data_IF_708088682520
#
_entry.id   IF_708088682520
#
_cell.length_a   1.000
_cell.length_b   1.000
_cell.length_c   1.000
_cell.angle_alpha   90.00
_cell.angle_beta   90.00
_cell.angle_gamma   90.00
#
_symmetry.space_group_name_H-M   'P 1'
#
loop_
_entity.id
_entity.type
_entity.pdbx_description
1 polymer ?
#
# COMPACT_ATOMS: atom_id res chain seq x y z
N UNK A 1 -12.33 17.77 -6.43
CA UNK A 1 -13.94 17.52 -6.20
C UNK A 1 -13.92 15.78 -7.34
N UNK A 2 -12.43 15.54 -8.16
CA UNK A 2 -13.22 14.45 -9.00
C UNK A 2 -12.97 13.10 -8.80
N UNK A 3 -12.04 12.97 -7.52
CA UNK A 3 -11.87 11.68 -7.05
C UNK A 3 -12.95 10.84 -6.34
N UNK A 4 -13.47 11.60 -5.31
CA UNK A 4 -14.81 11.30 -5.02
C UNK A 4 -15.95 10.48 -6.00
N UNK A 5 -16.47 11.50 -7.19
CA UNK A 5 -17.27 11.09 -8.23
C UNK A 5 -16.61 10.28 -8.86
N UNK A 6 -15.81 9.98 -9.38
CA UNK A 6 -14.80 8.64 -10.36
C UNK A 6 -14.69 7.51 -9.14
N UNK A 7 -14.45 7.74 -8.12
CA UNK A 7 -14.72 6.22 -7.45
C UNK A 7 -15.94 6.07 -6.90
N UNK A 8 -17.19 7.02 -7.01
CA UNK A 8 -18.55 6.20 -7.23
C UNK A 8 -18.90 5.66 -8.23
N UNK A 9 -18.57 6.44 -9.07
CA UNK A 9 -19.44 5.91 -10.27
C UNK A 9 -18.50 4.26 -10.58
N UNK A 10 -17.18 4.12 -9.94
CA UNK A 10 -16.80 2.61 -9.62
C UNK A 10 -17.64 2.08 -8.82
N UNK A 11 -18.53 1.68 -7.82
CA UNK A 11 -18.57 1.45 -6.99
C UNK A 11 -17.80 1.88 -5.79
N UNK A 12 -16.70 2.53 -5.32
CA UNK A 12 -15.43 2.52 -4.37
C UNK A 12 -16.58 3.67 -3.83
N UNK A 13 -16.66 3.42 -2.24
CA UNK A 13 -16.66 4.98 -1.18
C UNK A 13 -15.66 4.99 -0.95
N UNK A 14 -15.10 6.35 -1.27
CA UNK A 14 -14.32 7.13 -0.99
C UNK A 14 -14.19 8.11 0.37
N UNK A 15 -13.21 8.03 1.57
CA UNK A 15 -14.24 8.45 3.08
C UNK A 15 -13.06 9.64 3.09
N UNK A 16 -13.60 10.58 3.28
CA UNK A 16 -12.38 11.92 3.20
C UNK A 16 -12.31 12.06 4.21
N UNK A 17 -13.36 12.03 5.57
CA UNK A 17 -13.37 11.81 7.33
C UNK A 17 -14.21 10.92 7.49
N UNK A 18 -13.70 10.90 9.33
CA UNK A 18 -14.23 9.97 10.17
C UNK A 18 -15.43 10.56 10.21
N UNK A 19 -17.08 9.75 10.27
CA UNK A 19 -18.23 9.62 9.96
C UNK A 19 -18.74 10.20 8.93
N UNK A 20 -17.95 9.97 7.41
CA UNK A 20 -18.61 10.04 6.26
C UNK A 20 -19.04 8.78 5.88
N UNK A 21 -20.27 8.77 6.22
CA UNK A 21 -21.13 7.59 5.77
C UNK A 21 -21.74 7.51 4.33
N UNK A 22 -21.19 8.46 3.26
CA UNK A 22 -21.62 8.85 2.15
C UNK A 22 -23.15 8.20 1.79
N UNK A 23 -23.73 7.68 0.77
CA UNK A 23 -24.83 7.92 0.64
C UNK A 23 -25.38 6.62 0.90
N UNK A 24 -26.54 6.89 1.81
CA UNK A 24 -27.12 5.68 2.59
C UNK A 24 -27.82 4.97 1.35
N UNK A 25 -28.28 4.81 0.21
CA UNK A 25 -29.10 4.19 -0.55
C UNK A 25 -28.14 3.26 -1.58
N UNK A 26 -26.87 3.56 -1.23
CA UNK A 26 -25.93 2.79 -2.29
C UNK A 26 -25.04 1.96 -1.83
N UNK A 27 -25.23 1.06 -1.98
CA UNK A 27 -24.08 -0.29 -1.99
C UNK A 27 -22.70 0.14 -2.51
N UNK A 28 -21.70 0.04 -1.91
CA UNK A 28 -20.71 0.05 -1.96
C UNK A 28 -19.45 -1.15 -2.07
N UNK A 29 -19.16 -1.32 -3.34
CA UNK A 29 -18.09 -2.80 -3.31
C UNK A 29 -16.72 -2.66 -2.45
N UNK A 30 -16.65 -1.53 -2.89
CA UNK A 30 -14.92 -1.20 -1.81
C UNK A 30 -15.21 -0.08 -1.23
N UNK A 31 -14.38 0.04 -0.20
CA UNK A 31 -14.36 1.34 0.51
C UNK A 31 -12.95 1.69 1.08
N UNK A 32 -12.19 2.79 0.59
CA UNK A 32 -11.33 3.36 0.79
C UNK A 32 -10.76 4.82 1.48
N UNK A 33 -10.28 5.06 2.53
CA UNK A 33 -10.24 6.30 2.92
C UNK A 33 -9.07 7.01 2.30
N UNK A 34 -9.06 8.18 2.28
CA UNK A 34 -8.25 9.32 1.83
C UNK A 34 -6.58 8.96 2.28
N UNK A 35 -6.52 8.68 3.65
CA UNK A 35 -5.31 8.13 4.34
C UNK A 35 -4.69 7.09 3.58
N UNK A 36 -5.72 5.70 3.78
CA UNK A 36 -5.12 4.85 3.12
C UNK A 36 -5.02 4.57 1.47
N UNK A 37 -5.33 5.61 0.49
CA UNK A 37 -5.28 6.00 -0.28
C UNK A 37 -3.79 6.73 -0.93
N UNK A 38 -3.80 7.75 0.55
CA UNK A 38 -2.52 8.76 -0.24
C UNK A 38 -1.17 7.76 0.35
N UNK A 39 -1.31 6.33 1.14
CA UNK A 39 -0.57 5.64 1.65
C UNK A 39 0.43 4.30 0.13
N UNK A 40 -0.78 4.45 -0.08
CA UNK A 40 -0.48 3.50 -1.36
C UNK A 40 -0.34 3.97 -2.56
N UNK A 41 -0.81 4.72 -3.06
CA UNK A 41 0.12 5.52 -3.83
C UNK A 41 1.18 6.09 -3.70
N UNK A 42 1.67 7.01 -1.94
CA UNK A 42 3.17 7.21 -1.84
C UNK A 42 3.92 5.51 -1.48
N UNK A 43 3.51 4.24 -1.65
CA UNK A 43 4.63 3.37 -1.23
C UNK A 43 4.47 2.80 -3.06
N UNK A 44 3.35 2.99 -3.98
CA UNK A 44 3.92 2.45 -5.39
C UNK A 44 4.82 3.69 -5.84
N UNK A 45 4.63 4.73 -5.33
CA UNK A 45 5.70 5.49 -5.73
C UNK A 45 7.25 5.58 -5.25
N UNK A 46 7.72 4.04 -4.15
CA UNK A 46 8.78 4.14 -4.02
C UNK A 46 9.06 4.20 -2.39
N UNK A 47 7.79 4.55 -1.87
CA UNK A 47 8.52 5.03 -0.41
C UNK A 47 7.25 3.95 1.00
N UNK A 48 7.36 2.52 0.67
CA UNK A 48 6.67 2.07 1.35
C UNK A 48 7.08 2.10 3.05
N UNK A 49 8.49 2.40 3.28
CA UNK A 49 9.20 2.58 4.39
C UNK A 49 8.39 3.82 5.71
N UNK A 50 7.96 4.58 4.30
CA UNK A 50 7.18 6.05 4.89
C UNK A 50 5.75 6.17 4.80
N UNK A 51 5.27 5.44 4.21
CA UNK A 51 4.23 5.77 4.02
C UNK A 51 2.80 5.52 5.65
N UNK A 52 2.94 4.68 6.34
CA UNK A 52 2.42 4.70 7.62
C UNK A 52 2.93 5.61 9.02
N UNK A 53 4.41 5.99 8.75
CA UNK A 53 5.16 6.61 9.97
C UNK A 53 5.05 7.87 9.67
N UNK A 54 4.57 8.46 8.39
CA UNK A 54 4.97 9.67 7.81
C UNK A 54 3.78 10.25 7.67
N UNK A 55 2.55 10.21 8.34
CA UNK A 55 1.27 10.19 8.31
C UNK A 55 1.06 12.43 7.52
N UNK A 56 1.48 13.03 8.65
CA UNK A 56 1.65 14.62 8.33
C UNK A 56 1.71 14.92 7.27
N UNK A 57 3.16 14.41 6.66
CA UNK A 57 3.79 14.63 5.67
C UNK A 57 3.41 14.13 4.52
N UNK A 58 2.66 13.35 4.23
CA UNK A 58 1.93 12.53 3.13
C UNK A 58 0.59 13.64 2.56
N UNK A 59 -0.08 14.57 4.23
CA UNK A 59 -1.20 15.56 3.51
C UNK A 59 -0.36 17.11 3.58
N UNK A 60 0.71 17.52 4.18
CA UNK A 60 1.62 18.28 4.07
C UNK A 60 2.69 18.52 3.16
N UNK A 61 3.70 17.82 2.77
CA UNK A 61 4.48 18.54 2.36
C UNK A 61 4.55 17.13 0.76
N UNK A 62 4.05 16.16 0.90
CA UNK A 62 3.77 15.12 -0.14
C UNK A 62 2.48 15.16 -0.89
N UNK A 63 1.51 16.23 -0.27
CA UNK A 63 -0.03 16.09 -1.00
C UNK A 63 0.24 16.16 -2.09
N UNK A 64 0.92 17.39 -3.35
CA UNK A 64 0.73 17.44 -4.51
C UNK A 64 1.59 16.59 -5.07
N UNK A 65 2.39 15.61 -4.72
CA UNK A 65 3.13 14.45 -5.20
C UNK A 65 2.64 13.68 -5.53
N UNK A 66 1.64 13.24 -4.22
CA UNK A 66 0.51 12.27 -4.35
C UNK A 66 -0.88 12.35 -4.86
N UNK A 67 -1.15 13.47 -5.11
CA UNK A 67 -2.17 14.03 -5.80
C UNK A 67 -2.31 15.15 -6.57
N UNK A 68 -1.46 15.00 -7.58
CA UNK A 68 -1.11 15.50 -8.68
C UNK A 68 -2.13 16.18 -9.56
N UNK A 69 -2.18 17.38 -9.40
CA UNK A 69 -4.24 17.93 -9.86
C UNK A 69 -3.86 17.88 -11.30
N UNK A 70 -3.02 17.80 -11.78
CA UNK A 70 -2.56 18.15 -13.80
C UNK A 70 -2.32 16.60 -14.08
N UNK A 71 -1.65 15.49 -13.62
CA UNK A 71 -1.70 13.94 -13.96
C UNK A 71 -2.38 12.94 -13.33
N UNK A 72 -3.78 13.29 -12.84
CA UNK A 72 -4.23 12.46 -11.53
C UNK A 72 -4.63 11.23 -12.58
N UNK A 73 -4.04 10.06 -12.41
CA UNK A 73 -4.46 8.84 -12.46
C UNK A 73 -5.42 8.03 -12.08
N UNK A 74 -6.81 8.27 -12.27
CA UNK A 74 -7.99 8.13 -11.81
C UNK A 74 -7.46 6.52 -12.35
N UNK A 75 -7.21 5.92 -13.21
CA UNK A 75 -7.70 4.40 -13.22
C UNK A 75 -6.63 3.40 -12.43
N UNK A 76 -5.67 4.31 -12.14
CA UNK A 76 -4.48 3.65 -11.41
C UNK A 76 -5.01 3.59 -9.97
N UNK A 77 -5.86 4.61 -9.63
CA UNK A 77 -6.84 4.74 -8.34
C UNK A 77 -7.52 3.39 -8.07
N UNK A 78 -8.52 3.01 -8.86
CA UNK A 78 -9.35 2.38 -8.85
C UNK A 78 -9.08 0.70 -9.20
N UNK A 79 -7.80 0.95 -10.13
CA UNK A 79 -6.32 -0.64 -9.47
C UNK A 79 -6.05 -0.68 -8.11
N UNK A 80 -5.67 0.23 -7.56
CA UNK A 80 -4.54 0.08 -6.30
C UNK A 80 -5.73 -0.45 -5.11
N UNK A 81 -7.49 0.36 -5.25
CA UNK A 81 -7.53 -0.30 -4.24
C UNK A 81 -8.42 -1.39 -4.67
N UNK A 82 -8.58 -2.16 -5.96
CA UNK A 82 -9.17 -3.49 -6.20
C UNK A 82 -7.93 -4.31 -5.49
N UNK A 83 -6.38 -3.68 -6.21
CA UNK A 83 -5.74 -4.54 -5.90
C UNK A 83 -5.28 -4.94 -4.12
N UNK A 84 -5.45 -3.91 -3.59
CA UNK A 84 -5.90 -3.95 -1.43
C UNK A 84 -6.46 -5.02 -1.31
N UNK A 85 -7.21 -4.57 -1.88
CA UNK A 85 -8.56 -5.62 -1.33
C UNK A 85 -7.83 -7.22 -1.52
N UNK A 86 -7.75 -7.24 -2.67
CA UNK A 86 -7.08 -8.51 -3.14
C UNK A 86 -5.72 -8.89 -2.34
N UNK A 87 -4.99 -8.01 -1.87
CA UNK A 87 -3.72 -8.46 -1.29
C UNK A 87 -4.23 -8.87 0.39
N UNK A 88 -4.85 -7.69 0.84
CA UNK A 88 -5.55 -8.23 2.25
C UNK A 88 -6.04 -9.60 2.64
N UNK A 89 -7.34 -9.97 1.11
CA UNK A 89 -7.96 -11.72 1.41
C UNK A 89 -6.81 -12.20 0.95
N UNK A 90 -5.63 -12.25 0.41
CA UNK A 90 -4.63 -13.30 -0.05
C UNK A 90 -4.13 -13.57 0.95
N UNK A 91 -3.14 -12.47 1.71
CA UNK A 91 -2.34 -11.99 2.95
C UNK A 91 -3.46 -12.85 3.79
N UNK A 92 -4.41 -12.91 3.97
CA UNK A 92 -5.65 -13.55 5.16
C UNK A 92 -5.68 -14.81 4.92
N UNK A 93 -5.00 -15.73 4.21
CA UNK A 93 -5.47 -17.15 4.30
C UNK A 93 -3.57 -17.25 4.09
N UNK A 94 -2.99 -16.61 4.10
CA UNK A 94 -1.52 -16.99 4.02
C UNK A 94 -0.82 -16.62 5.16
N UNK A 95 -0.80 -15.57 6.33
CA UNK A 95 0.03 -14.98 7.13
C UNK A 95 -1.16 -14.46 8.30
N UNK A 96 -1.29 -15.31 9.16
CA UNK A 96 -2.06 -14.86 10.80
C UNK A 96 -1.68 -13.40 10.37
N UNK A 97 -0.01 -12.71 10.93
CA UNK A 97 -0.02 -11.66 11.82
C UNK A 97 0.29 -10.99 10.34
N UNK A 98 -0.59 -10.38 10.02
CA UNK A 98 -1.12 -9.65 8.56
C UNK A 98 -1.23 -7.86 9.37
N UNK A 99 -0.78 -7.34 8.44
CA UNK A 99 -1.34 -5.77 9.21
C UNK A 99 -0.73 -5.00 7.88
N UNK A 100 -1.73 -3.79 8.06
CA UNK A 100 -1.50 -2.55 6.79
C UNK A 100 -0.37 -2.10 6.11
N UNK A 101 0.90 -1.94 6.87
CA UNK A 101 2.44 -1.77 6.38
C UNK A 101 2.97 -2.94 5.02
N UNK A 102 2.64 -4.06 5.50
CA UNK A 102 2.90 -5.71 4.74
C UNK A 102 2.22 -5.09 3.66
N UNK A 103 0.92 -4.67 3.15
CA UNK A 103 0.13 -4.83 2.10
C UNK A 103 0.64 -3.24 1.44
N UNK A 104 1.23 -2.72 1.98
CA UNK A 104 1.97 -1.29 1.33
C UNK A 104 3.29 -1.78 0.44
N UNK A 105 4.26 -2.98 1.25
CA UNK A 105 5.16 -2.92 0.56
C UNK A 105 4.91 -3.82 -0.62
N UNK A 106 3.39 -5.23 -0.23
CA UNK A 106 3.38 -5.71 -1.28
C UNK A 106 2.61 -4.76 -3.02
N UNK A 107 2.21 -3.70 -2.55
CA UNK A 107 2.10 -2.77 -3.45
C UNK A 107 3.05 -1.86 -4.01
N UNK A 108 3.88 -1.68 -3.52
CA UNK A 108 5.44 -1.42 -3.55
C UNK A 108 5.83 -2.61 -4.50
N UNK A 109 5.71 -4.16 -4.33
CA UNK A 109 6.51 -4.70 -5.06
C UNK A 109 5.71 -4.95 -6.57
N UNK A 110 4.46 -4.75 -6.79
CA UNK A 110 3.70 -5.01 -7.44
C UNK A 110 4.43 -3.61 -8.90
N UNK A 111 4.56 -2.88 -8.41
CA UNK A 111 5.27 -1.91 -9.37
C UNK A 111 6.58 -1.91 -9.63
N UNK A 112 7.27 -2.44 -8.64
CA UNK A 112 8.65 -2.15 -8.85
C UNK A 112 9.51 -3.65 -9.21
N UNK A 113 8.64 -4.95 -8.90
CA UNK A 113 9.20 -6.33 -9.55
C UNK A 113 7.85 -6.76 -10.26
N UNK A 114 8.37 -8.12 -10.80
CA UNK A 114 7.84 -9.21 -11.82
C UNK A 114 7.34 -10.21 -11.29
N UNK A 115 6.81 -10.01 -9.90
CA UNK A 115 6.15 -11.78 -9.81
C UNK A 115 4.72 -11.86 -10.30
N UNK A 116 4.92 -13.44 -10.82
CA UNK A 116 4.13 -13.94 -11.32
C UNK A 116 2.33 -13.91 -10.94
N UNK A 117 2.55 -14.04 -9.64
CA UNK A 117 1.08 -13.47 -8.75
C UNK A 117 1.64 -12.94 -7.44
N UNK A 118 0.12 -12.03 -6.81
CA UNK A 118 0.94 -12.11 -4.96
C UNK A 118 1.09 -12.62 -4.44
N UNK A 119 0.53 -14.13 -3.82
CA UNK A 119 1.27 -15.12 -3.27
C UNK A 119 2.66 -15.19 -3.47
N UNK A 120 3.61 -15.25 -4.66
CA UNK A 120 5.20 -15.19 -4.78
C UNK A 120 5.47 -13.81 -3.93
N UNK A 121 4.71 -12.18 -4.73
CA UNK A 121 5.51 -11.30 -4.03
C UNK A 121 5.35 -11.47 -2.17
N UNK A 122 4.14 -12.09 -1.75
CA UNK A 122 3.91 -12.13 -0.33
C UNK A 122 5.26 -12.91 0.23
N UNK A 123 5.43 -14.10 -0.38
CA UNK A 123 6.49 -15.09 0.44
C UNK A 123 7.95 -14.78 0.34
N UNK A 124 7.90 -13.78 -0.81
CA UNK A 124 9.21 -12.83 -1.03
C UNK A 124 9.77 -11.88 -0.14
N UNK A 125 8.50 -11.15 0.42
CA UNK A 125 8.32 -10.16 1.54
C UNK A 125 8.64 -10.79 3.09
N UNK A 126 8.00 -11.64 3.27
CA UNK A 126 7.61 -12.72 4.78
C UNK A 126 9.09 -12.99 4.55
N UNK A 127 10.05 -13.63 3.53
CA UNK A 127 11.00 -14.26 3.66
C UNK A 127 12.41 -13.46 4.00
N UNK A 128 12.28 -12.23 2.87
CA UNK A 128 13.01 -11.36 3.23
C UNK A 128 13.00 -10.07 4.38
N UNK A 129 12.12 -10.51 5.36
CA UNK A 129 11.51 -9.89 6.52
C UNK A 129 12.18 -10.56 7.85
N UNK A 130 12.30 -11.77 7.58
CA UNK A 130 12.70 -12.87 8.61
C UNK A 130 14.37 -12.89 8.55
N UNK A 131 14.70 -12.88 7.30
CA UNK A 131 16.00 -12.71 7.19
C UNK A 131 16.52 -11.61 7.41
N UNK A 132 16.28 -10.43 7.61
CA UNK A 132 16.55 -9.28 7.88
C UNK A 132 16.94 -8.65 8.75
N UNK A 133 17.78 -8.49 9.98
CA UNK A 133 18.45 -8.60 11.12
C UNK A 133 17.80 -9.12 12.25
N UNK A 134 18.24 -10.66 11.29
CA UNK A 134 17.55 -12.05 12.24
C UNK A 134 19.20 -11.89 13.31
N UNK A 135 18.29 -11.92 14.60
CA UNK A 135 19.04 -11.85 15.97
C UNK A 135 19.92 -11.09 16.37
N UNK A 136 18.94 -9.94 15.97
CA UNK A 136 18.68 -8.79 16.88
C UNK A 136 17.43 -8.64 17.88
N UNK A 137 18.05 -8.62 19.05
CA UNK A 137 16.90 -8.76 19.95
C UNK A 137 16.01 -7.44 19.75
N UNK A 138 14.61 -7.10 20.11
CA UNK A 138 13.67 -6.14 19.70
C UNK A 138 13.40 -5.52 18.44
N UNK A 139 13.28 -6.31 17.52
CA UNK A 139 13.07 -5.68 16.18
C UNK A 139 12.03 -6.42 15.83
N UNK A 140 10.79 -6.15 16.09
CA UNK A 140 9.13 -6.47 15.46
C UNK A 140 9.09 -6.64 14.07
N UNK A 141 8.10 -7.09 13.43
CA UNK A 141 7.88 -6.99 11.39
C UNK A 141 8.27 -5.26 11.49
N UNK A 142 7.10 -4.86 12.17
CA UNK A 142 6.37 -3.44 12.01
C UNK A 142 7.59 -2.47 11.92
N UNK A 143 8.60 -2.71 13.16
CA UNK A 143 9.71 -1.59 13.09
C UNK A 143 10.46 -2.13 11.84
N UNK A 144 10.98 -3.32 11.57
CA UNK A 144 11.80 -3.50 10.24
C UNK A 144 11.01 -2.20 8.97
N UNK A 145 9.91 -3.06 8.99
CA UNK A 145 9.12 -2.28 7.54
C UNK A 145 9.37 -0.63 7.00
N UNK A 146 9.32 -0.25 8.73
CA UNK A 146 9.76 1.64 8.61
C UNK A 146 10.93 1.99 8.81
N UNK A 147 11.84 0.95 8.50
CA UNK A 147 13.54 0.90 8.23
C UNK A 147 13.63 1.43 6.95
N UNK A 148 14.36 1.98 6.33
CA UNK A 148 14.87 2.48 4.84
C UNK A 148 15.92 1.33 4.63
N UNK A 149 16.66 1.28 5.72
CA UNK A 149 17.56 -0.60 5.31
C UNK A 149 16.73 -1.14 4.76
N UNK A 150 15.71 -1.79 5.41
CA UNK A 150 14.91 -2.83 4.75
C UNK A 150 14.29 -2.80 3.27
N UNK A 151 13.48 -1.46 3.09
CA UNK A 151 13.47 -1.32 1.55
C UNK A 151 14.67 -1.27 0.87
N UNK A 152 15.79 -0.75 1.11
CA UNK A 152 16.98 -1.21 0.22
C UNK A 152 17.21 -2.24 0.43
N UNK A 153 17.52 -3.13 1.26
CA UNK A 153 17.53 -4.70 1.34
C UNK A 153 16.60 -5.46 -0.15
N UNK A 154 15.18 -4.85 -0.07
CA UNK A 154 14.35 -5.63 -0.65
C UNK A 154 15.22 -5.13 -2.23
N UNK A 155 15.13 -3.61 -2.68
CA UNK A 155 15.53 -3.56 -3.70
C UNK A 155 17.06 -4.04 -4.52
N UNK A 156 17.72 -4.49 -3.93
CA UNK A 156 19.11 -4.98 -3.82
C UNK A 156 18.43 -6.35 -4.56
N UNK A 157 17.45 -7.18 -3.58
CA UNK A 157 17.16 -8.51 -3.39
C UNK A 157 16.59 -8.79 -5.26
N UNK A 158 15.52 -7.74 -5.04
CA UNK A 158 14.93 -7.42 -6.97
C UNK A 158 16.32 -7.49 -7.50
N UNK A 159 16.76 -7.04 -7.71
CA UNK A 159 17.93 -6.66 -8.62
C UNK A 159 18.85 -7.92 -8.62
N UNK A 160 19.20 -8.46 -7.66
CA UNK A 160 19.98 -9.62 -7.94
C UNK A 160 19.39 -11.07 -8.71
N UNK A 161 17.53 -10.99 -8.25
CA UNK A 161 17.34 -12.24 -8.84
C UNK A 161 16.87 -11.83 -10.01
N UNK A 162 16.54 -10.80 -10.49
CA UNK A 162 16.02 -10.66 -12.26
C UNK A 162 14.29 -10.34 -12.20
N UNK A 163 13.76 -10.45 -10.80
CA UNK A 163 12.76 -9.71 -10.09
C UNK A 163 11.95 -8.46 -11.32
#
# INVERSE_FOLDING_TARGET
>A
MQIEQYLEEKNIKYVRKAGDVGNKTREYTYRISMEKLAQMLYSQQGFPDRATNQKGALFDKYYDEIFDAENFDFDNVEYLVQKYSEIESIYGEIEPNKFHQKYLYIIFLDKHAHFSNIKDSIKFLEKTLLEYKKGESNNSPARKLIQKGFKELLKEEIRKNNL
#
